data_IF_517082907602
#
_entry.id   IF_517082907602
#
_cell.length_a   1.000
_cell.length_b   1.000
_cell.length_c   1.000
_cell.angle_alpha   90.00
_cell.angle_beta   90.00
_cell.angle_gamma   90.00
#
_symmetry.space_group_name_H-M   'P 1'
#
loop_
_entity.id
_entity.type
_entity.pdbx_description
1 polymer ?
#
# COMPACT_ATOMS: atom_id res chain seq x y z
N UNK A 1 1.40 -14.44 10.71
CA UNK A 1 1.89 -13.07 11.26
C UNK A 1 2.02 -13.36 12.61
N UNK A 2 3.24 -12.91 13.60
CA UNK A 2 3.32 -13.53 14.37
C UNK A 2 2.18 -13.16 15.80
N UNK A 3 1.66 -11.69 15.58
CA UNK A 3 -0.12 -11.66 16.42
C UNK A 3 -1.03 -12.73 16.07
N UNK A 4 -1.20 -12.64 14.82
CA UNK A 4 -2.61 -13.76 14.33
C UNK A 4 -1.87 -15.43 14.97
N UNK A 5 -0.91 -15.85 14.83
CA UNK A 5 -0.61 -17.45 15.08
C UNK A 5 -0.66 -17.23 16.94
N UNK A 6 -0.22 -16.42 17.10
CA UNK A 6 -0.50 -16.05 19.31
C UNK A 6 -1.98 -15.83 19.80
N UNK A 7 -2.73 -15.38 18.75
CA UNK A 7 -4.36 -15.81 18.81
C UNK A 7 -5.08 -16.91 18.42
N UNK A 8 -4.24 -18.05 17.59
CA UNK A 8 -4.48 -19.04 16.91
C UNK A 8 -5.45 -18.85 15.65
N UNK A 9 -5.14 -17.61 14.85
CA UNK A 9 -5.76 -17.57 13.33
C UNK A 9 -4.45 -18.14 12.03
N UNK A 10 -5.25 -18.47 11.34
CA UNK A 10 -3.99 -18.92 10.30
C UNK A 10 -3.76 -17.74 9.19
N UNK A 11 -3.41 -17.73 8.60
CA UNK A 11 -2.75 -16.22 8.01
C UNK A 11 -3.21 -16.62 6.44
N UNK A 12 -4.39 -16.79 5.38
CA UNK A 12 -4.11 -17.00 4.33
C UNK A 12 -4.10 -15.90 3.41
N UNK A 13 -3.32 -16.06 2.49
CA UNK A 13 -2.88 -15.30 1.00
C UNK A 13 -3.55 -15.37 -0.50
N UNK A 14 -4.06 -14.23 -0.95
CA UNK A 14 -4.27 -14.37 -1.95
C UNK A 14 -4.35 -13.26 -3.35
N UNK A 15 -3.23 -13.79 -4.03
CA UNK A 15 -2.89 -12.88 -5.19
C UNK A 15 -1.98 -11.63 -4.27
N UNK A 16 -1.04 -12.26 -3.40
CA UNK A 16 0.04 -11.25 -2.69
C UNK A 16 -1.01 -10.14 -1.73
N UNK A 17 -2.27 -10.54 -1.40
CA UNK A 17 -3.16 -9.83 -0.20
C UNK A 17 -3.32 -11.07 0.90
N UNK A 18 -3.63 -10.55 2.17
CA UNK A 18 -3.79 -11.38 3.42
C UNK A 18 -5.41 -11.60 2.99
N UNK A 19 -5.98 -12.49 2.98
CA UNK A 19 -7.30 -12.43 3.30
C UNK A 19 -7.84 -11.75 4.43
N UNK A 20 -8.70 -11.00 4.80
CA UNK A 20 -8.53 -10.74 6.25
C UNK A 20 -10.24 -10.45 6.13
N UNK A 21 -10.73 -11.53 7.19
CA UNK A 21 -12.19 -11.33 7.97
C UNK A 21 -12.46 -10.53 9.01
N UNK A 22 -13.34 -10.23 10.16
CA UNK A 22 -14.00 -9.18 10.81
C UNK A 22 -12.76 -9.25 11.56
N UNK A 23 -12.57 -10.30 12.45
CA UNK A 23 -11.58 -9.90 13.30
C UNK A 23 -10.52 -10.30 13.11
N UNK A 24 -9.44 -10.94 11.93
CA UNK A 24 -8.62 -10.37 11.20
C UNK A 24 -8.00 -8.85 10.82
N UNK A 25 -9.15 -8.37 10.73
CA UNK A 25 -9.23 -6.54 10.68
C UNK A 25 -8.78 -6.20 11.32
N UNK A 26 -9.57 -6.60 12.79
CA UNK A 26 -9.35 -5.93 14.16
C UNK A 26 -8.23 -5.94 14.73
N UNK A 27 -7.39 -7.57 14.45
CA UNK A 27 -5.86 -7.38 14.69
C UNK A 27 -5.25 -6.70 13.62
N UNK A 28 -5.36 -6.80 12.66
CA UNK A 28 -4.62 -6.20 11.63
C UNK A 28 -4.75 -4.27 12.25
N UNK A 29 -5.61 -3.68 12.18
CA UNK A 29 -6.01 -2.62 12.67
C UNK A 29 -5.34 -2.15 14.23
N UNK A 30 -5.16 -3.18 15.05
CA UNK A 30 -4.96 -3.07 16.37
C UNK A 30 -2.94 -2.46 16.24
N UNK A 31 -2.47 -4.04 15.66
CA UNK A 31 -0.47 -4.08 14.94
C UNK A 31 -0.58 -2.55 14.61
N UNK A 32 -1.43 -2.20 13.01
CA UNK A 32 -0.57 -1.68 12.33
C UNK A 32 -1.09 -0.47 13.06
N UNK A 33 -2.12 -0.07 13.84
CA UNK A 33 -1.72 1.62 14.03
C UNK A 33 -1.58 1.52 15.34
N UNK A 34 -1.78 0.47 16.34
CA UNK A 34 -1.11 0.68 17.64
C UNK A 34 -0.02 0.74 17.72
N UNK A 35 1.01 0.09 17.10
CA UNK A 35 2.15 -0.93 17.19
C UNK A 35 3.07 -0.02 16.73
N UNK A 36 2.86 -0.86 15.23
CA UNK A 36 4.26 -0.72 14.41
C UNK A 36 4.22 1.04 14.07
N UNK A 37 2.89 1.45 13.30
CA UNK A 37 2.82 3.08 12.86
C UNK A 37 3.48 4.04 14.44
N UNK A 38 3.62 3.09 15.44
CA UNK A 38 4.25 4.07 17.06
C UNK A 38 4.89 3.90 17.12
N UNK A 39 5.97 3.11 17.36
CA UNK A 39 7.10 2.45 17.28
C UNK A 39 8.21 2.96 15.95
N UNK A 40 7.43 3.43 14.87
CA UNK A 40 7.84 3.98 13.98
C UNK A 40 8.38 5.45 14.33
N UNK A 41 6.98 6.12 14.70
CA UNK A 41 6.99 7.62 15.34
C UNK A 41 7.79 7.64 16.34
N UNK A 42 8.23 6.74 17.34
CA UNK A 42 8.87 6.93 18.91
C UNK A 42 10.26 6.50 18.20
N UNK A 43 10.43 6.11 17.31
CA UNK A 43 12.09 6.03 16.31
C UNK A 43 12.53 7.68 16.06
N UNK A 44 11.53 8.20 15.34
CA UNK A 44 11.62 9.61 14.71
C UNK A 44 11.82 10.62 15.53
N UNK A 45 10.80 10.48 16.21
CA UNK A 45 11.29 11.22 17.78
C UNK A 45 12.27 11.06 18.71
N UNK A 46 13.14 9.91 19.15
CA UNK A 46 14.10 9.79 19.39
C UNK A 46 15.27 10.50 18.72
N UNK A 47 15.53 10.13 17.22
CA UNK A 47 16.47 11.10 16.53
C UNK A 47 16.13 12.09 16.68
N UNK A 48 15.31 13.21 17.23
CA UNK A 48 15.39 14.57 16.74
C UNK A 48 14.50 14.87 15.78
N UNK A 49 13.41 14.17 15.18
CA UNK A 49 12.35 14.54 14.76
C UNK A 49 10.83 14.60 15.24
N UNK A 50 10.10 15.46 14.29
CA UNK A 50 8.95 15.45 14.80
C UNK A 50 7.66 14.16 14.24
N UNK A 51 7.53 13.41 14.68
CA UNK A 51 6.20 12.88 13.45
C UNK A 51 5.16 12.62 14.69
N UNK A 52 3.99 12.34 13.84
CA UNK A 52 2.84 12.45 13.94
C UNK A 52 2.04 10.90 13.37
N UNK A 53 1.77 9.90 14.05
CA UNK A 53 1.39 8.55 13.73
C UNK A 53 -0.14 8.70 13.37
N UNK A 54 -0.73 8.79 11.68
CA UNK A 54 -2.12 8.78 11.19
C UNK A 54 -2.55 7.08 11.09
N UNK A 55 -3.91 7.12 10.57
CA UNK A 55 -4.56 6.29 9.38
C UNK A 55 -5.32 6.75 8.90
N UNK A 56 -5.86 5.62 8.05
CA UNK A 56 -6.95 6.52 7.02
C UNK A 56 -8.27 6.47 7.65
N UNK A 57 -8.59 6.61 8.88
CA UNK A 57 -9.32 7.18 9.93
C UNK A 57 -9.55 8.27 10.35
N UNK A 58 -7.99 9.22 10.60
CA UNK A 58 -7.36 10.24 11.34
C UNK A 58 -8.02 10.98 9.92
N UNK A 59 -8.56 12.20 10.28
CA UNK A 59 -9.09 13.12 9.38
C UNK A 59 -9.93 12.59 7.80
N UNK A 60 -10.89 11.27 7.81
CA UNK A 60 -11.16 10.81 6.94
C UNK A 60 -9.56 10.46 5.37
N UNK A 61 -8.01 10.88 6.22
CA UNK A 61 -7.21 10.98 5.36
C UNK A 61 -7.13 9.84 3.76
N UNK A 62 -7.55 8.13 4.43
CA UNK A 62 -8.04 6.84 3.36
C UNK A 62 -9.41 6.53 2.93
N UNK A 63 -10.48 7.48 2.34
CA UNK A 63 -11.51 6.72 1.84
C UNK A 63 -11.29 5.73 0.91
N UNK A 64 -11.68 4.75 0.92
CA UNK A 64 -11.42 2.88 0.73
C UNK A 64 -12.56 2.02 0.40
N UNK A 65 -12.47 1.52 -0.80
CA UNK A 65 -14.03 0.79 -1.05
C UNK A 65 -13.43 -0.87 -1.11
N UNK A 66 -13.94 -1.81 -0.48
CA UNK A 66 -13.81 -3.44 -0.87
C UNK A 66 -13.46 -3.61 -2.17
N UNK A 67 -12.02 -4.37 -2.34
CA UNK A 67 -11.27 -4.84 -3.36
C UNK A 67 -12.20 -5.95 -3.84
N UNK A 68 -12.68 -5.92 -5.19
CA UNK A 68 -13.56 -6.93 -5.81
C UNK A 68 -11.94 -7.54 -6.45
N UNK A 69 -11.68 -9.11 -6.34
CA UNK A 69 -10.75 -9.97 -7.16
C UNK A 69 -11.45 -11.26 -8.33
N UNK A 70 -11.06 -10.62 -9.93
CA UNK A 70 -11.58 -11.79 -10.73
C UNK A 70 -10.42 -12.36 -10.78
N UNK A 71 -10.96 -13.86 -11.14
CA UNK A 71 -10.37 -14.85 -11.37
C UNK A 71 -11.21 -15.50 -12.68
N UNK A 72 -9.98 -14.77 -13.96
CA UNK A 72 -10.38 -15.58 -15.26
C UNK A 72 -10.08 -16.83 -15.27
N UNK A 73 -11.56 -17.84 -16.02
CA UNK A 73 -10.93 -19.26 -16.05
C UNK A 73 -11.20 -19.82 -17.30
N UNK A 74 -11.03 -18.61 -18.03
CA UNK A 74 -10.56 -19.28 -20.00
C UNK A 74 -11.37 -18.19 -20.60
N UNK A 75 -11.50 -18.34 -22.07
CA UNK A 75 -12.30 -17.39 -22.81
C UNK A 75 -13.94 -17.16 -22.92
N UNK A 76 -14.39 -18.10 -22.27
CA UNK A 76 -16.18 -18.34 -22.35
C UNK A 76 -17.18 -17.93 -21.22
N UNK A 77 -16.06 -17.90 -20.00
CA UNK A 77 -16.83 -18.05 -18.81
C UNK A 77 -16.59 -16.46 -17.68
N UNK A 78 -17.86 -15.93 -17.25
CA UNK A 78 -17.86 -15.42 -16.45
C UNK A 78 -16.95 -15.14 -15.66
N UNK A 79 -15.88 -13.70 -14.75
CA UNK A 79 -15.01 -14.20 -14.20
C UNK A 79 -15.55 -14.11 -12.84
N UNK A 80 -14.75 -14.81 -12.02
CA UNK A 80 -15.53 -15.66 -10.30
C UNK A 80 -14.56 -14.14 -9.41
N UNK A 81 -15.93 -14.03 -8.85
CA UNK A 81 -15.61 -13.30 -7.65
C UNK A 81 -15.35 -13.87 -6.72
N UNK A 82 -13.33 -13.39 -6.28
CA UNK A 82 -12.84 -14.00 -4.70
C UNK A 82 -13.15 -12.80 -4.01
N UNK A 83 -14.04 -13.50 -2.93
CA UNK A 83 -14.27 -12.45 -1.58
C UNK A 83 -12.52 -12.74 -0.92
N UNK A 84 -11.86 -11.39 -0.56
CA UNK A 84 -10.54 -11.47 0.12
C UNK A 84 -11.15 -10.57 1.06
N UNK A 85 -12.08 -10.35 1.90
CA UNK A 85 -13.05 -9.86 2.65
C UNK A 85 -12.32 -8.14 2.78
N UNK A 86 -12.21 -7.98 4.21
CA UNK A 86 -12.10 -6.54 4.57
C UNK A 86 -10.39 -6.00 3.92
N UNK A 87 -10.44 -6.09 3.16
CA UNK A 87 -9.28 -5.90 1.96
C UNK A 87 -10.30 -4.58 0.98
N UNK A 88 -8.99 -3.27 0.99
CA UNK A 88 -9.48 -2.55 0.44
C UNK A 88 -8.60 -1.60 -0.56
N UNK A 89 -9.23 -0.97 -1.98
CA UNK A 89 -8.18 -0.23 -2.26
C UNK A 89 -8.94 1.46 -2.51
N UNK A 90 -7.19 2.35 -2.17
CA UNK A 90 -7.96 3.49 -2.28
C UNK A 90 -8.77 4.28 -3.36
N UNK A 91 -9.80 4.70 -2.46
CA UNK A 91 -11.12 5.62 -3.45
C UNK A 91 -10.25 6.98 -3.59
N UNK A 92 -10.13 7.66 -2.29
CA UNK A 92 -9.69 8.88 -2.41
C UNK A 92 -8.41 9.21 -1.12
N UNK A 93 -7.75 9.96 -1.19
CA UNK A 93 -7.04 10.65 -0.27
C UNK A 93 -7.08 12.11 -0.08
N UNK A 94 -7.60 12.16 1.12
CA UNK A 94 -7.75 14.03 1.75
C UNK A 94 -6.66 14.24 2.36
N UNK A 95 -5.68 15.51 1.65
CA UNK A 95 -4.54 15.87 2.16
C UNK A 95 -4.63 16.67 3.07
N UNK A 96 -6.03 17.43 3.51
CA UNK A 96 -5.97 18.53 4.34
C UNK A 96 -5.37 18.10 5.49
N UNK A 97 -5.00 17.30 6.26
CA UNK A 97 -4.19 16.87 7.26
C UNK A 97 -2.91 16.72 7.08
N UNK A 98 -2.55 16.60 5.90
CA UNK A 98 -0.95 16.11 5.31
C UNK A 98 -0.14 17.85 5.49
N UNK A 99 -1.03 18.84 4.46
CA UNK A 99 -1.24 19.62 4.06
C UNK A 99 -0.60 20.49 5.60
N UNK A 100 -1.41 20.93 6.66
CA UNK A 100 -1.53 21.17 7.84
C UNK A 100 -0.46 20.41 8.65
N UNK A 101 0.33 19.49 8.55
CA UNK A 101 1.43 18.65 9.58
C UNK A 101 2.61 19.46 8.64
N UNK A 102 2.86 19.06 7.58
CA UNK A 102 3.40 19.97 6.67
C UNK A 102 4.18 21.42 7.34
N UNK A 103 3.25 22.29 6.59
CA UNK A 103 2.79 23.65 7.47
C UNK A 103 3.40 23.58 9.08
N UNK A 104 3.45 22.67 9.92
CA UNK A 104 4.41 22.43 11.20
C UNK A 104 5.67 22.06 11.32
N UNK A 105 6.49 21.80 10.53
CA UNK A 105 7.38 21.09 10.39
C UNK A 105 6.99 19.41 10.99
N UNK A 106 5.65 18.97 10.58
CA UNK A 106 5.78 17.85 11.23
C UNK A 106 6.29 16.63 10.22
N UNK A 107 5.99 15.32 10.35
CA UNK A 107 6.26 14.51 9.46
C UNK A 107 5.34 12.69 10.08
N UNK A 108 4.42 13.17 8.63
CA UNK A 108 3.48 12.48 8.97
C UNK A 108 3.82 10.55 8.53
N UNK A 109 3.33 9.75 9.86
CA UNK A 109 3.69 8.43 9.71
C UNK A 109 2.22 8.04 9.20
N UNK A 110 1.70 7.24 8.13
CA UNK A 110 0.81 6.86 7.87
C UNK A 110 0.52 5.47 7.65
N UNK A 111 -0.36 4.26 8.83
CA UNK A 111 -1.02 3.40 8.58
C UNK A 111 -1.54 2.91 7.35
N UNK A 112 -1.58 1.66 6.54
CA UNK A 112 -2.13 1.49 5.37
C UNK A 112 -3.33 1.04 5.42
N UNK A 113 -4.61 1.53 6.59
CA UNK A 113 -5.40 1.27 7.05
C UNK A 113 -6.87 2.34 6.26
N UNK A 114 -7.82 2.04 5.35
CA UNK A 114 -8.76 2.99 5.37
C UNK A 114 -9.97 2.57 5.66
N UNK A 115 -11.28 3.90 5.33
CA UNK A 115 -12.08 3.93 5.76
C UNK A 115 -13.33 3.80 4.46
N UNK A 116 -14.11 2.76 5.06
CA UNK A 116 -15.39 2.97 4.07
C UNK A 116 -16.13 3.75 4.53
N UNK A 117 -17.37 4.15 3.39
CA UNK A 117 -18.70 5.06 3.40
C UNK A 117 -19.43 5.01 4.73
N UNK A 118 -19.60 3.59 5.01
CA UNK A 118 -20.22 2.76 6.09
C UNK A 118 -19.57 3.09 7.15
N UNK A 119 -18.26 3.39 7.12
CA UNK A 119 -17.53 3.34 8.33
C UNK A 119 -16.93 2.11 8.57
N UNK A 120 -16.76 0.98 7.33
CA UNK A 120 -15.99 -0.20 7.28
C UNK A 120 -14.44 0.17 7.64
N UNK A 121 -13.90 -0.75 7.98
CA UNK A 121 -12.23 -0.76 8.06
C UNK A 121 -11.31 -1.63 6.82
N UNK A 122 -10.52 -0.86 6.00
CA UNK A 122 -10.34 -1.94 5.28
C UNK A 122 -8.39 -1.89 5.38
N UNK A 123 -7.85 -3.38 4.89
CA UNK A 123 -6.56 -3.14 5.32
C UNK A 123 -6.08 -3.01 3.30
N UNK A 124 -4.93 -2.34 2.98
CA UNK A 124 -4.41 -1.93 1.79
C UNK A 124 -3.22 -2.10 1.96
N UNK A 125 -2.83 -2.38 0.97
CA UNK A 125 -1.61 -2.94 0.31
C UNK A 125 -0.74 -1.30 0.72
N UNK A 126 0.57 -1.35 1.13
CA UNK A 126 1.13 0.05 1.93
C UNK A 126 1.57 0.74 0.17
N UNK A 127 1.99 0.08 -0.42
CA UNK A 127 2.57 0.68 -2.10
C UNK A 127 1.78 1.51 -2.61
N UNK A 128 0.44 0.88 -2.75
CA UNK A 128 -0.72 1.55 -2.99
C UNK A 128 -1.03 2.74 -2.33
N UNK A 129 -1.21 2.71 -1.20
CA UNK A 129 -1.24 3.91 0.08
C UNK A 129 -0.48 4.94 -0.83
N UNK A 130 1.24 4.40 -0.42
CA UNK A 130 1.98 5.48 -0.83
C UNK A 130 2.41 6.32 -2.22
N UNK A 131 1.65 5.34 -3.31
CA UNK A 131 1.23 5.69 -4.38
C UNK A 131 0.03 6.60 -4.51
N UNK A 132 -0.69 6.35 -3.98
CA UNK A 132 -2.21 7.41 -3.50
C UNK A 132 -1.93 8.32 -3.05
N UNK A 133 -1.24 8.73 -2.19
CA UNK A 133 -1.06 9.64 -1.15
C UNK A 133 0.22 10.46 -1.45
N UNK A 134 1.54 9.79 -2.07
CA UNK A 134 2.63 10.59 -3.16
C UNK A 134 1.54 11.30 -4.36
N UNK A 135 0.52 10.97 -5.21
CA UNK A 135 0.11 11.92 -6.26
C UNK A 135 -0.91 12.80 -5.77
N UNK A 136 -1.96 12.03 -4.81
CA UNK A 136 -2.59 13.77 -4.30
C UNK A 136 -1.66 14.61 -3.60
N UNK A 137 -0.25 14.52 -3.27
CA UNK A 137 -0.10 15.47 -2.25
C UNK A 137 1.06 16.13 -3.72
N UNK A 138 1.13 15.78 -5.04
CA UNK A 138 1.92 16.29 -6.10
C UNK A 138 3.24 15.88 -5.66
N UNK A 139 3.34 14.65 -4.93
CA UNK A 139 5.02 14.59 -4.27
C UNK A 139 6.34 14.74 -5.28
N UNK A 140 7.22 15.32 -5.58
CA UNK A 140 8.31 15.02 -5.94
C UNK A 140 8.94 14.12 -5.93
N UNK A 141 9.01 13.08 -5.26
CA UNK A 141 9.22 11.62 -5.35
C UNK A 141 8.54 10.61 -4.75
N UNK A 142 8.47 9.52 -5.12
CA UNK A 142 8.01 8.34 -4.58
C UNK A 142 9.07 6.86 -4.22
N UNK A 143 9.38 7.21 -3.28
CA UNK A 143 10.54 6.32 -2.41
C UNK A 143 10.08 4.53 -1.81
N UNK A 144 9.80 3.56 -2.68
CA UNK A 144 9.56 2.43 -2.18
C UNK A 144 10.39 1.63 -1.81
N UNK A 145 10.81 0.68 -0.58
CA UNK A 145 11.59 0.17 0.01
C UNK A 145 11.50 -0.68 -0.38
N UNK A 146 12.25 -1.60 -0.55
CA UNK A 146 12.37 -2.79 -0.83
C UNK A 146 13.62 -4.11 -0.42
N UNK A 147 13.39 -5.23 -0.16
CA UNK A 147 14.29 -6.42 0.42
C UNK A 147 15.29 -6.71 -0.72
N UNK A 148 15.18 -6.23 -2.11
CA UNK A 148 16.08 -6.71 -3.24
C UNK A 148 16.35 -5.28 -3.68
N UNK A 149 18.02 -5.43 -4.18
CA UNK A 149 18.86 -4.30 -4.47
C UNK A 149 17.87 -3.11 -5.51
N UNK A 150 17.04 -3.55 -6.39
CA UNK A 150 16.02 -2.72 -7.17
C UNK A 150 15.31 -3.88 -8.56
N UNK A 151 14.91 -3.10 -9.45
CA UNK A 151 14.79 -4.06 -10.54
C UNK A 151 16.31 -4.16 -11.42
N UNK A 152 16.10 -5.77 -11.66
CA UNK A 152 17.03 -6.27 -12.68
C UNK A 152 16.58 -6.50 -13.99
N UNK A 153 17.41 -6.59 -15.03
CA UNK A 153 17.23 -6.96 -16.15
C UNK A 153 17.41 -8.45 -16.37
N UNK A 154 17.43 -9.32 -17.61
CA UNK A 154 16.92 -10.39 -17.80
C UNK A 154 17.82 -11.13 -17.67
N UNK A 155 19.67 -10.57 -17.29
CA UNK A 155 20.68 -10.79 -17.22
C UNK A 155 20.95 -10.84 -15.62
N UNK A 156 19.87 -10.50 -14.76
CA UNK A 156 19.79 -10.48 -13.50
C UNK A 156 20.95 -9.04 -13.27
N UNK A 157 21.68 -8.16 -14.15
CA UNK A 157 22.00 -6.81 -13.41
C UNK A 157 21.14 -5.72 -13.24
N UNK A 158 21.36 -5.08 -12.24
CA UNK A 158 20.72 -3.93 -11.60
C UNK A 158 20.29 -2.52 -12.50
N UNK A 159 19.09 -2.42 -13.13
CA UNK A 159 18.48 -1.42 -13.87
C UNK A 159 19.13 -0.40 -12.98
N UNK A 160 19.54 0.97 -13.23
CA UNK A 160 19.71 2.23 -12.53
C UNK A 160 18.80 2.84 -12.88
N UNK A 161 18.26 3.23 -13.91
CA UNK A 161 17.18 4.34 -14.27
C UNK A 161 16.31 3.46 -15.45
N UNK A 162 14.74 3.56 -15.60
CA UNK A 162 14.11 3.22 -16.56
C UNK A 162 12.99 4.08 -16.49
N UNK A 163 12.73 4.53 -17.84
CA UNK A 163 11.34 4.99 -18.30
C UNK A 163 10.04 4.05 -18.20
N UNK A 164 9.24 4.54 -18.01
CA UNK A 164 7.54 4.13 -17.99
C UNK A 164 7.50 3.19 -19.40
N UNK A 165 8.11 3.18 -20.34
CA UNK A 165 7.76 2.71 -21.38
C UNK A 165 8.33 1.46 -21.32
N UNK A 166 9.96 1.50 -20.96
CA UNK A 166 11.11 0.23 -20.60
C UNK A 166 10.62 -0.46 -19.06
N UNK A 167 9.70 0.02 -18.51
CA UNK A 167 8.92 -0.66 -17.84
C UNK A 167 7.71 -1.54 -17.90
N UNK A 168 7.29 -0.70 -18.58
CA UNK A 168 5.89 -1.72 -19.23
C UNK A 168 6.50 -2.90 -20.00
N UNK A 169 7.29 -2.63 -21.11
CA UNK A 169 8.45 -3.69 -22.19
C UNK A 169 9.01 -4.48 -20.88
N UNK A 170 9.81 -4.45 -19.98
CA UNK A 170 9.86 -5.42 -18.66
C UNK A 170 8.76 -6.89 -18.13
N UNK A 171 7.82 -5.60 -17.37
CA UNK A 171 6.71 -6.18 -17.24
C UNK A 171 5.93 -7.46 -18.81
N UNK A 172 5.78 -6.98 -19.63
CA UNK A 172 5.48 -7.74 -21.20
C UNK A 172 6.46 -9.31 -21.05
N UNK A 173 7.62 -8.69 -21.19
CA UNK A 173 8.87 -10.21 -21.32
C UNK A 173 8.46 -10.83 -20.13
N UNK A 174 8.16 -10.65 -19.42
CA UNK A 174 7.90 -11.73 -17.84
C UNK A 174 9.55 -11.79 -17.35
N UNK A 175 10.27 -10.80 -17.85
CA UNK A 175 11.45 -10.54 -16.38
C UNK A 175 11.15 -9.82 -15.29
N UNK A 176 9.82 -9.24 -15.12
CA UNK A 176 9.81 -8.97 -13.81
C UNK A 176 8.89 -9.97 -13.11
N UNK A 177 9.07 -10.18 -11.70
CA UNK A 177 8.90 -11.89 -11.23
C UNK A 177 8.33 -11.11 -9.76
N UNK A 178 6.61 -11.76 -9.62
CA UNK A 178 6.16 -11.72 -8.28
C UNK A 178 5.79 -10.54 -7.51
N UNK A 179 6.43 -9.86 -6.31
CA UNK A 179 6.19 -8.80 -6.01
C UNK A 179 6.56 -7.64 -6.72
N UNK A 180 7.62 -7.69 -7.83
CA UNK A 180 7.98 -6.46 -8.24
C UNK A 180 7.15 -5.95 -9.28
N UNK A 181 6.06 -6.48 -9.51
CA UNK A 181 5.26 -6.54 -11.09
C UNK A 181 4.11 -5.16 -10.26
N UNK A 182 3.88 -5.38 -9.09
CA UNK A 182 2.93 -4.44 -8.85
C UNK A 182 3.19 -3.20 -7.91
N UNK A 183 4.63 -3.55 -7.23
CA UNK A 183 5.94 -2.18 -7.25
C UNK A 183 6.04 -1.21 -8.65
N UNK A 184 6.57 -2.03 -9.55
CA UNK A 184 6.69 -0.96 -10.50
C UNK A 184 5.59 -0.76 -11.00
N UNK A 185 3.95 -1.26 -11.37
CA UNK A 185 3.12 -0.81 -11.45
C UNK A 185 2.63 0.12 -10.98
N UNK A 186 2.96 0.22 -9.68
CA UNK A 186 2.39 1.70 -8.52
C UNK A 186 3.27 2.90 -8.87
N UNK A 187 4.29 2.52 -9.53
CA UNK A 187 5.43 3.66 -9.75
C UNK A 187 5.09 4.19 -10.87
N UNK A 188 4.25 3.73 -12.07
CA UNK A 188 4.09 4.10 -13.18
C UNK A 188 2.85 4.80 -12.91
N UNK A 189 2.04 4.16 -12.13
CA UNK A 189 0.54 5.28 -12.07
C UNK A 189 0.47 6.31 -10.93
N UNK A 190 1.70 6.71 -10.03
CA UNK A 190 1.92 7.31 -9.54
C UNK A 190 2.36 8.56 -10.21
N UNK A 191 3.70 8.21 -11.21
CA UNK A 191 3.81 8.90 -12.22
C UNK A 191 2.52 9.77 -13.25
N UNK A 192 2.40 8.74 -13.24
CA UNK A 192 0.72 9.16 -14.06
C UNK A 192 -0.21 10.27 -13.53
N UNK A 193 0.08 10.03 -12.24
CA UNK A 193 -1.03 10.61 -11.87
C UNK A 193 -0.25 12.17 -10.77
N UNK A 194 0.88 12.82 -11.29
CA UNK A 194 1.36 13.66 -11.25
C UNK A 194 2.43 13.92 -9.91
N UNK A 195 2.86 12.39 -9.53
CA UNK A 195 4.63 12.48 -8.91
C UNK A 195 5.42 12.77 -10.16
N UNK A 196 6.46 13.55 -9.96
CA UNK A 196 7.91 13.44 -11.51
C UNK A 196 8.74 12.63 -11.14
#
# INVERSE_FOLDING_TARGET
GKMLERIGKKSDFCAGMRVTDADTMDVVEMVLVGKVNKEIVHLINHHGGRAIGLSGKDGHLLEARKMHLFRYQGDDRPPEIIDVGLVGEVQRVDVEILEILEKSDLIPVIAPVGVGRSGETYNINADLVAGHVAAALKAEKLVLMTDVAGVMDAEGQLIGTLNVAEAADLMQDEVLKGGMIPKVQCAIDALQSGVE
#
